data_IF_696186201184
#
_entry.id   IF_696186201184
#
_cell.length_a   1.000
_cell.length_b   1.000
_cell.length_c   1.000
_cell.angle_alpha   90.00
_cell.angle_beta   90.00
_cell.angle_gamma   90.00
#
_symmetry.space_group_name_H-M   'P 1'
#
loop_
_entity.id
_entity.type
_entity.pdbx_description
1 polymer ?
#
# COMPACT_ATOMS: atom_id res chain seq x y z
N UNK A 1 41.64 -9.51 47.50
CA UNK A 1 40.02 -9.47 47.42
C UNK A 1 39.78 -9.62 48.45
N UNK A 2 38.83 -9.14 49.36
CA UNK A 2 37.90 -9.76 50.18
C UNK A 2 37.42 -10.69 49.88
N UNK A 3 36.90 -12.05 50.01
CA UNK A 3 36.16 -13.69 49.59
C UNK A 3 34.57 -12.99 49.42
N UNK A 4 34.13 -12.07 50.35
CA UNK A 4 32.98 -11.86 49.80
C UNK A 4 32.49 -10.68 48.81
N UNK A 5 33.73 -10.04 48.34
CA UNK A 5 33.62 -8.85 47.53
C UNK A 5 33.75 -9.95 46.14
N UNK A 6 34.77 -11.06 45.74
CA UNK A 6 34.79 -12.33 44.90
C UNK A 6 33.24 -12.79 44.57
N UNK A 7 32.74 -13.37 45.74
CA UNK A 7 31.32 -14.10 45.58
C UNK A 7 29.94 -12.86 44.96
N UNK A 8 30.45 -11.44 45.91
CA UNK A 8 29.42 -10.64 45.20
C UNK A 8 29.14 -10.56 43.51
N UNK A 9 30.60 -10.41 43.23
CA UNK A 9 31.24 -10.21 42.05
C UNK A 9 30.84 -11.13 40.99
N UNK A 10 30.93 -12.58 41.05
CA UNK A 10 30.60 -13.27 40.48
C UNK A 10 29.42 -13.51 40.39
N UNK A 11 28.61 -13.44 41.66
CA UNK A 11 27.10 -13.52 41.60
C UNK A 11 26.17 -12.30 40.38
N UNK A 12 26.93 -11.44 40.11
CA UNK A 12 26.54 -9.86 39.48
C UNK A 12 26.71 -10.50 37.94
N UNK A 13 28.02 -11.06 37.99
CA UNK A 13 28.30 -11.62 36.36
C UNK A 13 27.32 -12.42 35.61
N UNK A 14 27.19 -13.69 36.61
CA UNK A 14 26.27 -14.80 36.25
C UNK A 14 24.26 -14.39 36.05
N UNK A 15 24.19 -12.99 36.82
CA UNK A 15 23.28 -12.70 36.88
C UNK A 15 22.99 -11.80 35.14
N UNK A 16 23.81 -10.52 35.25
CA UNK A 16 23.80 -10.12 34.24
C UNK A 16 23.89 -11.26 32.73
N UNK A 17 24.56 -12.26 32.63
CA UNK A 17 25.02 -13.02 31.31
C UNK A 17 23.40 -13.78 31.04
N UNK A 18 22.96 -14.02 32.60
CA UNK A 18 21.39 -14.91 32.67
C UNK A 18 20.49 -13.92 31.96
N UNK A 19 20.55 -12.48 32.21
CA UNK A 19 19.51 -10.85 31.66
C UNK A 19 19.78 -11.17 29.98
N UNK A 20 21.07 -10.61 29.54
CA UNK A 20 21.34 -10.69 28.28
C UNK A 20 20.77 -12.08 27.34
N UNK A 21 21.62 -13.03 28.18
CA UNK A 21 20.93 -14.66 26.96
C UNK A 21 19.46 -14.27 27.25
N UNK A 22 18.40 -14.06 28.29
CA UNK A 22 17.33 -14.10 28.31
C UNK A 22 17.07 -12.98 27.32
N UNK A 23 16.97 -11.87 27.20
CA UNK A 23 16.78 -10.84 26.72
C UNK A 23 16.90 -11.18 24.82
N UNK A 24 17.97 -11.82 24.59
CA UNK A 24 18.49 -12.40 23.17
C UNK A 24 17.34 -13.17 22.54
N UNK A 25 17.42 -13.89 23.68
CA UNK A 25 16.20 -15.60 23.47
C UNK A 25 14.71 -14.80 22.84
N UNK A 26 14.50 -14.12 24.13
CA UNK A 26 12.88 -13.37 24.03
C UNK A 26 12.71 -12.61 22.21
N UNK A 27 13.97 -11.72 22.16
CA UNK A 27 13.65 -10.93 20.97
C UNK A 27 13.65 -11.98 19.97
N UNK A 28 14.88 -12.77 19.55
CA UNK A 28 14.43 -14.25 18.79
C UNK A 28 13.38 -14.75 17.97
N UNK A 29 11.99 -14.56 19.11
CA UNK A 29 11.10 -15.03 18.47
C UNK A 29 10.26 -13.76 17.81
N UNK A 30 9.99 -14.79 16.23
CA UNK A 30 9.75 -13.74 15.02
C UNK A 30 8.36 -13.47 15.19
N UNK A 31 7.13 -13.60 16.80
CA UNK A 31 6.16 -13.15 17.28
C UNK A 31 5.67 -12.31 17.07
N UNK A 32 6.41 -10.77 17.19
CA UNK A 32 6.21 -9.51 17.62
C UNK A 32 6.64 -8.82 16.09
N UNK A 33 5.03 -8.84 15.69
CA UNK A 33 5.20 -7.79 14.52
C UNK A 33 4.99 -6.51 15.38
N UNK A 34 5.71 -5.83 16.26
CA UNK A 34 5.51 -4.77 16.11
C UNK A 34 5.51 -3.34 15.41
N UNK A 35 4.51 -2.89 15.71
CA UNK A 35 4.08 -1.65 15.07
C UNK A 35 5.01 -0.70 14.77
N UNK A 36 6.41 -0.59 15.11
CA UNK A 36 7.37 0.19 14.59
C UNK A 36 7.82 -0.02 13.39
N UNK A 37 7.11 -0.07 12.25
CA UNK A 37 7.13 0.21 10.75
C UNK A 37 7.38 1.72 10.23
N UNK A 38 8.41 2.63 10.99
CA UNK A 38 8.27 4.05 11.09
C UNK A 38 9.18 3.96 9.66
N UNK A 39 9.60 3.04 9.41
CA UNK A 39 10.33 2.93 7.72
C UNK A 39 9.26 2.66 6.61
N UNK A 40 8.53 1.52 7.14
CA UNK A 40 7.19 1.60 5.82
C UNK A 40 6.47 2.88 5.52
N UNK A 41 6.18 3.57 6.75
CA UNK A 41 5.42 4.73 6.88
C UNK A 41 6.10 6.00 6.31
N UNK A 42 7.38 6.10 6.58
CA UNK A 42 7.78 6.94 5.98
C UNK A 42 8.34 6.53 3.93
N UNK A 43 8.21 5.25 3.71
CA UNK A 43 8.24 4.84 2.42
C UNK A 43 6.94 5.08 2.01
N UNK A 44 5.83 4.68 2.85
CA UNK A 44 4.54 5.22 1.97
C UNK A 44 4.26 6.49 1.87
N UNK A 45 4.49 7.38 2.90
CA UNK A 45 4.17 9.00 2.75
C UNK A 45 4.81 9.52 1.34
N UNK A 46 6.04 9.07 1.02
CA UNK A 46 7.22 9.60 0.14
C UNK A 46 6.59 9.51 -1.41
N UNK A 47 5.99 7.57 -1.20
CA UNK A 47 5.33 7.45 -2.46
C UNK A 47 4.04 8.22 -2.59
N UNK A 48 3.35 8.13 -1.63
CA UNK A 48 1.59 9.18 -1.65
C UNK A 48 1.68 10.36 -2.23
N UNK A 49 2.84 11.12 -2.09
CA UNK A 49 3.50 12.46 -2.08
C UNK A 49 3.84 12.79 -3.89
N UNK A 50 4.95 11.45 -4.01
CA UNK A 50 5.12 11.79 -5.53
C UNK A 50 3.83 11.22 -6.61
N UNK A 51 3.32 10.78 -5.93
CA UNK A 51 1.54 10.24 -7.50
C UNK A 51 0.86 11.44 -6.94
N UNK A 52 0.85 12.24 -5.69
CA UNK A 52 0.12 13.38 -5.88
C UNK A 52 0.42 14.64 -6.85
N UNK A 53 1.59 14.56 -6.69
CA UNK A 53 2.37 15.52 -7.80
C UNK A 53 2.74 15.45 -9.02
N UNK A 54 2.53 13.63 -9.40
CA UNK A 54 2.23 13.58 -11.35
C UNK A 54 0.85 13.66 -11.30
N UNK A 55 -0.12 13.47 -10.01
CA UNK A 55 -1.77 13.83 -10.73
C UNK A 55 -1.90 15.06 -10.57
N UNK A 56 -1.18 16.24 -10.26
CA UNK A 56 -1.29 17.65 -10.70
C UNK A 56 -0.55 18.51 -11.50
N UNK A 57 0.57 17.59 -11.82
CA UNK A 57 1.09 17.75 -13.23
C UNK A 57 0.55 17.31 -14.12
N UNK A 58 -0.31 16.34 -14.34
CA UNK A 58 -1.36 16.17 -15.66
C UNK A 58 -2.40 16.63 -15.89
N UNK A 59 -3.11 16.94 -14.32
CA UNK A 59 -4.01 18.09 -14.58
C UNK A 59 -3.36 19.24 -15.08
N UNK A 60 -2.16 19.54 -15.08
CA UNK A 60 -2.18 20.79 -15.85
C UNK A 60 -1.50 21.06 -17.28
N UNK A 61 -1.56 19.65 -17.69
CA UNK A 61 -1.47 19.69 -19.21
C UNK A 61 -2.54 19.88 -19.59
N UNK A 62 -2.85 20.68 -20.28
CA UNK A 62 -4.11 20.72 -21.28
C UNK A 62 -3.12 20.57 -22.62
N UNK A 63 -4.23 19.50 -23.25
CA UNK A 63 -3.64 19.28 -24.80
C UNK A 63 -4.78 20.11 -25.36
N UNK A 64 -4.18 21.31 -26.42
CA UNK A 64 -4.50 21.92 -27.89
C UNK A 64 -4.93 21.15 -28.58
N UNK A 65 -6.36 21.49 -28.54
CA UNK A 65 -6.78 20.36 -29.50
C UNK A 65 -6.94 20.70 -30.95
N UNK A 66 -7.30 22.44 -31.04
CA UNK A 66 -7.11 23.50 -32.01
C UNK A 66 -6.51 22.52 -33.73
N UNK A 67 -5.56 22.18 -33.59
CA UNK A 67 -4.91 21.36 -34.58
C UNK A 67 -5.34 20.54 -35.02
N UNK A 68 -6.54 19.93 -34.04
CA UNK A 68 -7.33 18.80 -34.51
C UNK A 68 -8.72 19.07 -35.65
N UNK A 69 -8.97 20.80 -35.40
CA UNK A 69 -9.70 21.45 -35.92
C UNK A 69 -9.61 21.87 -37.52
N UNK A 70 -8.45 21.85 -37.91
CA UNK A 70 -8.13 21.75 -39.20
C UNK A 70 -9.09 21.17 -40.23
N UNK A 71 -9.72 21.34 -41.24
CA UNK A 71 -10.78 20.56 -42.58
C UNK A 71 -9.79 19.78 -42.61
N UNK A 72 -8.26 19.65 -43.18
CA UNK A 72 -7.89 18.57 -43.23
C UNK A 72 -7.69 17.23 -42.65
N UNK A 73 -7.89 17.46 -41.46
CA UNK A 73 -8.00 16.34 -40.52
C UNK A 73 -9.39 15.86 -40.30
N UNK A 74 -10.51 16.34 -41.07
CA UNK A 74 -11.79 15.99 -41.17
C UNK A 74 -12.09 14.28 -41.52
N UNK A 75 -11.12 13.61 -42.21
CA UNK A 75 -10.65 12.40 -42.82
C UNK A 75 -10.84 11.32 -41.81
N UNK A 76 -10.04 11.73 -41.07
CA UNK A 76 -9.60 10.61 -39.71
C UNK A 76 -10.10 11.02 -38.51
N UNK A 77 -11.15 11.42 -38.63
CA UNK A 77 -12.91 11.95 -37.41
C UNK A 77 -13.44 10.25 -37.59
N UNK A 78 -13.19 9.69 -36.36
CA UNK A 78 -14.06 8.67 -36.46
C UNK A 78 -15.74 8.88 -36.58
N UNK A 79 -16.26 8.54 -37.37
CA UNK A 79 -17.72 8.59 -37.93
C UNK A 79 -18.82 6.89 -37.16
N UNK A 80 -18.00 6.28 -36.47
CA UNK A 80 -18.30 5.49 -35.64
C UNK A 80 -19.29 5.95 -34.86
N UNK A 81 -20.79 4.89 -34.46
CA UNK A 81 -22.07 5.60 -33.27
C UNK A 81 -21.07 5.36 -32.19
N UNK A 82 -21.55 6.46 -31.31
CA UNK A 82 -20.64 6.51 -30.00
C UNK A 82 -20.91 4.68 -29.49
N UNK A 83 -20.13 4.34 -28.78
CA UNK A 83 -21.02 3.13 -27.88
C UNK A 83 -21.25 3.27 -26.72
N UNK A 84 -22.95 3.06 -26.64
CA UNK A 84 -24.05 2.92 -25.96
C UNK A 84 -23.29 2.69 -25.13
N UNK A 85 -23.50 2.99 -23.75
CA UNK A 85 -23.34 2.71 -22.65
C UNK A 85 -24.50 1.66 -22.39
N UNK A 86 -23.58 0.15 -22.05
CA UNK A 86 -24.26 -0.93 -21.45
C UNK A 86 -24.64 -0.68 -20.37
N UNK A 87 -25.83 -1.14 -19.67
CA UNK A 87 -26.02 -1.38 -18.16
C UNK A 87 -25.02 -2.05 -17.41
N UNK A 88 -24.84 -1.83 -16.55
CA UNK A 88 -23.84 -2.52 -15.39
C UNK A 88 -24.86 -3.47 -15.36
N UNK A 89 -23.59 -4.20 -15.19
CA UNK A 89 -23.98 -5.91 -15.59
C UNK A 89 -24.67 -6.62 -14.53
N UNK A 90 -25.68 -7.69 -14.55
CA UNK A 90 -26.63 -8.44 -13.41
C UNK A 90 -25.95 -8.87 -12.05
N UNK A 91 -26.30 -8.23 -11.14
CA UNK A 91 -26.05 -8.31 -9.56
C UNK A 91 -25.70 -9.08 -9.42
N UNK A 92 -26.24 -10.29 -9.95
CA UNK A 92 -25.28 -11.57 -9.91
C UNK A 92 -24.87 -12.20 -11.15
N UNK A 93 -23.72 -11.95 -11.62
CA UNK A 93 -23.60 -12.66 -12.97
C UNK A 93 -23.92 -14.30 -13.26
N UNK A 94 -24.01 -15.35 -12.03
CA UNK A 94 -24.32 -16.50 -12.36
C UNK A 94 -26.08 -16.63 -12.51
N UNK A 95 -26.68 -16.11 -12.07
CA UNK A 95 -27.95 -16.05 -12.12
C UNK A 95 -28.66 -16.73 -13.50
N UNK A 96 -30.09 -16.64 -13.55
CA UNK A 96 -30.51 -17.84 -14.63
C UNK A 96 -31.33 -16.37 -15.33
N UNK A 97 -31.20 -16.43 -16.74
CA UNK A 97 -31.54 -15.50 -17.19
C UNK A 97 -32.59 -15.36 -17.33
N UNK A 98 -32.98 -14.12 -16.39
CA UNK A 98 -34.65 -13.52 -16.34
C UNK A 98 -35.32 -13.50 -14.99
N UNK A 99 -34.58 -14.58 -13.98
CA UNK A 99 -34.52 -14.51 -12.71
C UNK A 99 -34.56 -12.87 -12.14
N UNK A 100 -35.93 -12.06 -11.67
CA UNK A 100 -35.93 -11.37 -10.89
C UNK A 100 -34.95 -11.51 -9.38
N UNK A 101 -34.41 -10.48 -9.00
CA UNK A 101 -33.76 -10.55 -7.79
C UNK A 101 -34.81 -10.36 -6.93
N UNK A 102 -35.10 -11.52 -6.20
CA UNK A 102 -36.19 -10.98 -4.88
C UNK A 102 -35.57 -10.92 -3.13
N UNK A 103 -35.49 -9.52 -3.79
CA UNK A 103 -35.38 -9.03 -2.03
C UNK A 103 -36.39 -9.31 -0.89
N UNK A 104 -35.22 -10.11 0.16
CA UNK A 104 -36.09 -10.26 1.25
C UNK A 104 -35.78 -9.24 2.05
#
# INVERSE_FOLDING_TARGET
MSSSLKNITTLLIVVTIGFVGYYIFVQNNPEDISTDNEFLQQDMYARTQSFIDYRTSLEKVAIDTSVFENPLFVSYRNFTEPVNAQAVGRSNPFAEVGASVTTE
#
